data_IF_480471104043
#
_entry.id   IF_480471104043
#
_cell.length_a   1.000
_cell.length_b   1.000
_cell.length_c   1.000
_cell.angle_alpha   90.00
_cell.angle_beta   90.00
_cell.angle_gamma   90.00
#
_symmetry.space_group_name_H-M   'P 1'
#
loop_
_entity.id
_entity.type
_entity.pdbx_description
1 polymer ?
#
# COMPACT_ATOMS: atom_id res chain seq x y z
N UNK A 1 8.86 -23.44 28.76
CA UNK A 1 9.46 -22.41 28.17
C UNK A 1 8.70 -21.72 26.96
N UNK A 2 8.67 -20.20 27.37
CA UNK A 2 7.90 -19.58 25.98
C UNK A 2 8.64 -19.71 24.43
N UNK A 3 8.28 -19.43 23.29
CA UNK A 3 8.84 -19.49 22.01
C UNK A 3 9.42 -18.14 21.92
N UNK A 4 10.77 -17.74 21.28
CA UNK A 4 11.31 -16.85 20.83
C UNK A 4 11.42 -17.19 19.61
N UNK A 5 11.61 -15.99 18.75
CA UNK A 5 11.57 -15.89 17.13
C UNK A 5 12.64 -14.89 17.38
N UNK A 6 14.26 -15.40 16.66
CA UNK A 6 15.37 -15.07 16.44
C UNK A 6 15.11 -13.66 16.02
N UNK A 7 14.56 -13.53 14.22
CA UNK A 7 14.51 -12.28 13.68
C UNK A 7 13.09 -11.62 13.92
N UNK A 8 12.73 -11.73 15.38
CA UNK A 8 11.49 -11.06 15.62
C UNK A 8 11.59 -8.96 15.08
N UNK A 9 12.89 -8.56 15.77
CA UNK A 9 13.22 -7.62 15.00
C UNK A 9 12.85 -6.83 13.77
N UNK A 10 13.34 -7.94 13.05
CA UNK A 10 13.84 -7.67 11.67
C UNK A 10 12.80 -7.97 10.95
N UNK A 11 11.12 -9.11 11.67
CA UNK A 11 10.41 -8.97 11.31
C UNK A 11 9.39 -7.64 11.65
N UNK A 12 9.48 -7.08 12.97
CA UNK A 12 8.69 -5.88 13.02
C UNK A 12 9.50 -4.98 12.13
N UNK A 13 10.57 -4.20 12.01
CA UNK A 13 11.06 -3.26 11.06
C UNK A 13 10.71 -3.45 9.61
N UNK A 14 10.76 -4.93 8.44
CA UNK A 14 9.64 -5.47 7.32
C UNK A 14 8.38 -5.20 7.27
N UNK A 15 7.56 -4.97 8.82
CA UNK A 15 6.15 -4.60 8.86
C UNK A 15 6.20 -3.06 9.10
N UNK A 16 6.98 -1.83 9.54
CA UNK A 16 7.14 -0.64 9.62
C UNK A 16 7.82 -0.46 8.33
N UNK A 17 8.09 -0.74 7.57
CA UNK A 17 8.66 -0.18 6.22
C UNK A 17 7.93 -0.57 5.13
N UNK A 18 6.76 -1.77 5.36
CA UNK A 18 5.62 -2.11 4.54
C UNK A 18 4.36 -1.20 5.05
N UNK A 19 4.09 -0.33 6.11
CA UNK A 19 2.71 0.44 6.57
C UNK A 19 3.68 1.77 6.07
N UNK A 20 4.87 2.44 6.29
CA UNK A 20 5.33 3.15 5.50
C UNK A 20 5.24 3.46 4.17
N UNK A 21 5.21 2.74 3.47
CA UNK A 21 5.19 2.40 2.22
C UNK A 21 3.71 2.45 1.45
N UNK A 22 2.55 1.60 2.21
CA UNK A 22 1.36 2.18 1.77
C UNK A 22 1.05 3.31 2.43
N UNK A 23 1.04 4.42 3.12
CA UNK A 23 1.08 5.80 3.42
C UNK A 23 1.30 6.47 2.48
N UNK A 24 2.40 5.90 1.85
CA UNK A 24 3.26 6.70 0.47
C UNK A 24 2.58 6.63 -0.53
N UNK A 25 1.94 5.24 -0.93
CA UNK A 25 1.29 4.93 -1.81
C UNK A 25 -0.29 5.50 -1.62
N UNK A 26 -0.18 5.77 -0.43
CA UNK A 26 -1.95 6.49 -0.28
C UNK A 26 -2.04 8.09 -0.85
N UNK A 27 -1.02 9.03 -0.05
CA UNK A 27 -0.24 10.19 -0.21
C UNK A 27 -0.47 10.28 -1.69
N UNK A 28 0.11 9.34 -2.89
CA UNK A 28 0.68 9.71 -4.25
C UNK A 28 -0.60 9.66 -4.75
N UNK A 29 -1.75 8.47 -4.24
CA UNK A 29 -2.88 8.39 -5.25
C UNK A 29 -3.83 9.71 -4.76
N UNK A 30 -3.78 10.00 -3.94
CA UNK A 30 -4.73 11.25 -3.32
C UNK A 30 -4.34 12.39 -4.16
N UNK A 31 -3.07 12.89 -4.22
CA UNK A 31 -2.38 13.47 -4.62
C UNK A 31 -2.67 13.91 -6.55
N UNK A 32 -2.68 12.19 -6.80
CA UNK A 32 -3.09 12.18 -8.53
C UNK A 32 -5.12 11.99 -8.18
N UNK A 33 -5.67 12.18 -7.18
CA UNK A 33 -6.98 12.32 -7.55
C UNK A 33 -7.08 14.02 -7.46
N UNK A 34 -6.39 14.63 -6.58
CA UNK A 34 -6.55 16.08 -6.50
C UNK A 34 -6.20 16.43 -8.02
N UNK A 35 -5.78 16.26 -8.69
CA UNK A 35 -4.85 17.00 -9.66
C UNK A 35 -5.82 16.31 -10.81
N UNK A 36 -6.70 15.23 -11.22
CA UNK A 36 -7.78 14.89 -12.03
C UNK A 36 -8.49 15.63 -11.64
N UNK A 37 -8.76 15.84 -10.78
CA UNK A 37 -10.26 16.64 -10.15
C UNK A 37 -9.76 18.48 -10.36
N UNK A 38 -8.65 19.20 -10.33
CA UNK A 38 -8.07 20.34 -10.70
C UNK A 38 -8.62 20.18 -12.58
N UNK A 39 -8.02 19.30 -13.15
CA UNK A 39 -8.47 18.96 -14.84
C UNK A 39 -9.55 18.86 -15.30
N UNK A 40 -10.36 18.13 -14.43
CA UNK A 40 -12.09 18.37 -14.52
C UNK A 40 -12.57 19.49 -14.56
N UNK A 41 -12.56 20.58 -13.25
CA UNK A 41 -12.91 21.68 -13.02
C UNK A 41 -12.79 23.04 -14.27
N UNK A 42 -11.21 22.38 -14.52
CA UNK A 42 -10.88 23.28 -15.62
C UNK A 42 -11.35 22.85 -17.37
N UNK A 43 -11.63 22.00 -17.35
CA UNK A 43 -12.38 21.53 -18.71
C UNK A 43 -14.09 21.64 -18.31
N UNK A 44 -14.18 21.82 -17.32
CA UNK A 44 -15.73 22.35 -16.77
C UNK A 44 -15.90 23.81 -17.31
N UNK A 45 -15.07 24.72 -16.57
CA UNK A 45 -15.23 25.89 -16.90
C UNK A 45 -14.88 26.57 -18.00
N UNK A 46 -13.96 25.87 -18.74
CA UNK A 46 -13.40 26.04 -20.67
C UNK A 46 -15.29 25.77 -21.27
N UNK A 47 -15.68 24.77 -21.27
CA UNK A 47 -17.07 24.18 -21.81
C UNK A 47 -18.25 25.67 -21.15
N UNK A 48 -18.05 26.12 -19.70
CA UNK A 48 -19.54 26.80 -19.60
C UNK A 48 -18.62 27.93 -20.48
N UNK A 49 -17.41 28.55 -20.58
CA UNK A 49 -16.90 29.62 -21.19
C UNK A 49 -17.28 29.79 -23.08
N UNK A 50 -17.05 28.55 -23.70
CA UNK A 50 -17.29 28.12 -24.91
C UNK A 50 -18.77 28.54 -25.00
N UNK A 51 -19.41 27.76 -23.91
CA UNK A 51 -20.99 27.96 -24.38
C UNK A 51 -21.57 29.31 -24.27
N UNK A 52 -20.94 31.18 -23.69
CA UNK A 52 -21.15 32.08 -23.51
C UNK A 52 -20.39 32.51 -24.44
N UNK A 53 -19.11 32.36 -25.17
CA UNK A 53 -18.60 33.07 -26.34
C UNK A 53 -19.44 32.52 -27.25
N UNK A 54 -20.13 31.36 -27.93
CA UNK A 54 -21.31 31.29 -28.59
C UNK A 54 -22.33 31.86 -28.63
N UNK A 55 -23.04 32.48 -27.41
CA UNK A 55 -24.04 33.27 -27.24
C UNK A 55 -23.37 34.43 -27.58
N UNK A 56 -22.82 35.09 -27.13
CA UNK A 56 -22.57 36.52 -26.87
C UNK A 56 -21.94 36.92 -28.83
N UNK A 57 -21.23 35.40 -29.01
CA UNK A 57 -20.30 35.64 -30.58
C UNK A 57 -21.91 35.44 -31.76
N UNK A 58 -23.45 35.17 -31.45
CA UNK A 58 -24.43 35.45 -32.05
C UNK A 58 -25.17 36.14 -31.84
N UNK A 59 -24.59 37.42 -30.80
CA UNK A 59 -25.58 38.94 -30.79
C UNK A 59 -24.90 39.73 -31.28
N UNK A 60 -23.69 39.67 -31.82
CA UNK A 60 -22.69 40.47 -32.59
C UNK A 60 -21.48 41.00 -31.43
N UNK A 61 -21.46 40.51 -30.57
CA UNK A 61 -20.04 40.34 -29.39
C UNK A 61 -18.89 41.26 -30.06
N UNK A 62 -18.00 42.66 -29.56
CA UNK A 62 -17.34 42.77 -29.68
C UNK A 62 -16.02 41.87 -30.06
N UNK A 63 -15.10 42.73 -30.80
CA UNK A 63 -14.00 42.00 -31.06
C UNK A 63 -12.87 41.89 -30.17
N UNK A 64 -13.00 42.71 -28.91
CA UNK A 64 -12.17 42.78 -27.99
C UNK A 64 -12.67 41.66 -27.09
N UNK A 65 -14.10 40.95 -26.85
CA UNK A 65 -14.60 40.23 -25.83
C UNK A 65 -13.75 38.99 -26.63
N UNK A 66 -14.17 38.91 -28.32
CA UNK A 66 -13.48 37.32 -28.49
C UNK A 66 -12.06 36.86 -28.16
N UNK A 67 -10.92 38.49 -28.93
CA UNK A 67 -9.81 37.95 -28.35
C UNK A 67 -9.63 37.50 -26.95
N UNK A 68 -10.83 37.80 -26.08
CA UNK A 68 -10.30 37.82 -24.72
C UNK A 68 -10.47 36.31 -24.28
N UNK A 69 -11.80 35.58 -25.04
CA UNK A 69 -12.00 34.35 -24.84
C UNK A 69 -10.86 33.70 -25.23
N UNK A 70 -10.50 33.84 -26.67
CA UNK A 70 -9.28 32.94 -27.15
C UNK A 70 -8.27 33.09 -26.08
N UNK A 71 -7.81 34.26 -25.49
CA UNK A 71 -6.64 34.42 -24.59
C UNK A 71 -6.41 33.70 -23.51
N UNK A 72 -7.91 33.43 -22.89
CA UNK A 72 -8.43 32.51 -21.99
C UNK A 72 -8.49 31.13 -22.29
N UNK A 73 -8.53 30.67 -23.47
CA UNK A 73 -9.08 29.50 -23.96
C UNK A 73 -7.48 28.38 -24.08
N UNK A 74 -6.64 29.38 -24.78
CA UNK A 74 -4.89 29.34 -24.97
C UNK A 74 -4.51 28.93 -23.21
N UNK A 75 -4.55 29.93 -22.67
CA UNK A 75 -4.25 29.66 -21.06
C UNK A 75 -5.06 28.23 -20.40
N UNK A 76 -6.01 28.10 -20.69
CA UNK A 76 -6.74 26.98 -20.29
C UNK A 76 -6.06 25.85 -21.19
N UNK A 77 -5.61 25.71 -21.87
CA UNK A 77 -4.80 24.51 -23.14
C UNK A 77 -3.60 24.28 -22.11
N UNK A 78 -2.89 25.64 -21.99
CA UNK A 78 -1.33 25.26 -21.33
C UNK A 78 -1.22 24.82 -20.21
N UNK A 79 -2.41 25.55 -19.51
CA UNK A 79 -2.51 24.45 -17.81
C UNK A 79 -3.18 23.06 -17.86
N UNK A 80 -3.87 22.77 -19.15
CA UNK A 80 -4.23 21.45 -19.04
C UNK A 80 -2.69 20.63 -19.34
N UNK A 81 -2.11 20.69 -20.30
CA UNK A 81 -0.73 20.45 -20.86
C UNK A 81 0.03 20.05 -19.41
N UNK A 82 0.35 21.47 -18.68
CA UNK A 82 1.07 21.29 -17.87
C UNK A 82 0.48 20.49 -16.39
N UNK A 83 -0.49 20.28 -16.18
CA UNK A 83 -1.27 19.17 -15.51
C UNK A 83 -1.27 17.40 -15.92
N UNK A 84 -1.44 17.20 -17.00
CA UNK A 84 -1.35 16.38 -17.78
C UNK A 84 0.04 15.79 -17.74
N UNK A 85 1.33 16.82 -17.99
CA UNK A 85 2.27 16.42 -17.87
C UNK A 85 2.83 15.74 -16.02
N UNK A 86 2.16 16.08 -15.29
CA UNK A 86 2.44 16.09 -13.53
C UNK A 86 1.94 15.02 -13.28
N UNK A 87 0.37 15.04 -13.68
CA UNK A 87 -0.33 13.50 -13.76
C UNK A 87 0.57 12.56 -14.20
N UNK A 88 1.16 12.39 -15.48
CA UNK A 88 2.24 11.38 -16.33
C UNK A 88 3.16 11.05 -14.82
N UNK A 89 3.81 11.92 -14.43
CA UNK A 89 5.16 12.09 -13.79
C UNK A 89 4.39 11.44 -12.38
N UNK A 90 3.53 11.77 -11.72
CA UNK A 90 2.66 11.20 -10.57
C UNK A 90 2.58 9.87 -10.73
N UNK A 91 1.99 9.72 -11.95
CA UNK A 91 1.80 7.94 -12.30
C UNK A 91 2.86 7.02 -12.15
N UNK A 92 4.07 7.88 -13.25
CA UNK A 92 4.88 6.64 -12.95
C UNK A 92 5.65 6.50 -11.49
N UNK A 93 5.85 7.28 -10.74
CA UNK A 93 6.40 7.62 -9.15
C UNK A 93 5.09 6.40 -8.35
N UNK A 94 4.05 6.59 -8.74
CA UNK A 94 2.76 5.29 -7.83
C UNK A 94 3.16 3.83 -8.23
N UNK A 95 3.56 3.96 -9.60
CA UNK A 95 4.06 2.41 -10.65
C UNK A 95 4.93 1.92 -9.63
N UNK A 96 6.18 3.06 -9.58
CA UNK A 96 7.52 2.91 -8.47
C UNK A 96 7.22 1.89 -7.13
N UNK A 97 5.86 2.76 -6.39
CA UNK A 97 5.58 2.60 -4.93
C UNK A 97 5.12 1.47 -4.89
N UNK A 98 4.27 1.41 -5.89
CA UNK A 98 3.67 -0.18 -5.50
C UNK A 98 4.54 -1.22 -5.63
N UNK A 99 5.27 -1.40 -6.81
CA UNK A 99 6.47 -2.54 -7.03
C UNK A 99 7.38 -2.75 -5.75
N UNK A 100 7.75 -1.52 -4.75
CA UNK A 100 8.29 -1.29 -3.57
C UNK A 100 7.59 -1.95 -3.02
N UNK A 101 6.43 -1.67 -2.65
CA UNK A 101 4.88 -2.04 -1.88
C UNK A 101 5.44 -3.85 -1.89
N UNK A 102 4.97 -4.08 -3.12
CA UNK A 102 4.88 -5.88 -3.21
C UNK A 102 5.87 -6.78 -2.71
N UNK A 103 7.62 -5.81 -2.90
CA UNK A 103 8.55 -6.62 -2.55
C UNK A 103 8.36 -6.86 -0.93
N UNK A 104 8.51 -5.23 -0.24
CA UNK A 104 8.50 -5.26 1.08
C UNK A 104 7.46 -6.39 1.69
N UNK A 105 6.10 -6.58 1.09
CA UNK A 105 5.11 -7.19 1.31
C UNK A 105 5.66 -8.62 1.21
N UNK A 106 6.44 -8.85 -0.01
CA UNK A 106 7.19 -10.48 0.05
C UNK A 106 8.09 -10.94 0.77
N UNK A 107 8.74 -10.11 1.16
CA UNK A 107 9.95 -10.43 2.63
C UNK A 107 9.78 -10.00 3.88
N UNK A 108 8.12 -9.25 4.09
CA UNK A 108 7.38 -9.85 5.26
C UNK A 108 6.79 -11.18 5.23
N UNK A 109 6.19 -11.40 4.44
CA UNK A 109 6.19 -13.17 4.37
C UNK A 109 6.57 -13.99 4.04
N UNK A 110 7.91 -13.66 3.69
CA UNK A 110 8.87 -14.75 4.19
C UNK A 110 9.10 -15.42 5.52
N UNK A 111 9.21 -13.66 6.11
CA UNK A 111 9.84 -13.92 7.55
C UNK A 111 8.95 -14.72 8.35
N UNK A 112 7.17 -13.99 8.28
CA UNK A 112 6.02 -14.78 8.75
C UNK A 112 6.26 -15.96 8.68
N UNK A 113 6.22 -16.70 7.60
CA UNK A 113 6.24 -18.49 7.48
C UNK A 113 7.67 -18.64 7.98
N UNK A 114 8.78 -18.48 8.20
CA UNK A 114 9.76 -18.77 8.53
C UNK A 114 9.44 -18.81 10.20
N UNK A 115 8.88 -18.03 10.93
CA UNK A 115 8.37 -17.91 12.20
C UNK A 115 7.22 -18.37 12.45
N UNK A 116 6.44 -18.86 11.75
CA UNK A 116 5.32 -20.01 11.49
C UNK A 116 5.75 -21.51 11.50
N UNK A 117 6.85 -21.88 10.43
CA UNK A 117 7.63 -23.07 10.57
C UNK A 117 8.49 -23.50 11.95
N UNK A 118 8.94 -22.08 12.73
CA UNK A 118 9.62 -22.08 13.91
C UNK A 118 9.35 -22.65 14.56
N UNK A 119 8.08 -22.26 15.36
CA UNK A 119 6.72 -22.16 15.97
C UNK A 119 5.84 -23.51 15.74
N UNK A 120 5.66 -23.77 15.11
CA UNK A 120 5.52 -25.58 14.54
C UNK A 120 6.18 -26.52 15.51
N UNK A 121 7.58 -26.65 14.78
CA UNK A 121 8.41 -27.36 14.99
C UNK A 121 9.16 -27.46 17.18
N UNK A 122 9.07 -25.73 17.45
CA UNK A 122 8.80 -25.83 18.62
C UNK A 122 7.80 -26.20 19.59
N UNK A 123 6.64 -26.06 19.03
CA UNK A 123 5.56 -26.86 19.58
C UNK A 123 5.14 -28.41 19.72
N UNK A 124 6.09 -28.75 18.65
CA UNK A 124 5.91 -30.59 18.46
C UNK A 124 7.07 -31.21 19.49
N UNK A 125 8.49 -30.48 19.47
CA UNK A 125 9.45 -30.84 20.33
C UNK A 125 8.89 -30.57 22.20
N UNK A 126 7.84 -29.65 22.42
CA UNK A 126 7.71 -29.68 23.60
C UNK A 126 6.49 -30.53 24.09
N UNK A 127 5.90 -30.92 23.21
CA UNK A 127 4.67 -32.19 23.03
C UNK A 127 5.76 -33.39 23.47
N UNK A 128 6.85 -33.45 22.62
CA UNK A 128 7.53 -34.62 22.49
C UNK A 128 8.56 -34.92 23.97
N UNK A 129 8.98 -33.69 24.81
CA UNK A 129 9.59 -33.40 25.92
C UNK A 129 8.08 -34.25 26.67
N UNK A 130 7.36 -33.70 26.98
CA UNK A 130 6.26 -33.74 27.84
C UNK A 130 5.62 -35.42 27.54
N UNK A 131 5.76 -35.95 26.71
CA UNK A 131 5.53 -37.24 26.61
C UNK A 131 6.30 -38.19 26.88
N UNK A 132 8.09 -37.82 27.18
CA UNK A 132 8.79 -38.46 27.64
C UNK A 132 8.66 -37.81 29.13
N UNK A 133 8.32 -37.06 29.46
CA UNK A 133 8.53 -37.07 31.06
C UNK A 133 7.34 -37.57 32.05
N UNK A 134 6.17 -37.63 31.11
CA UNK A 134 4.93 -38.60 31.68
C UNK A 134 5.07 -40.46 31.39
N UNK A 135 5.91 -40.28 30.19
CA UNK A 135 6.20 -41.90 30.42
C UNK A 135 7.61 -42.41 31.13
N UNK A 136 8.85 -41.29 31.84
CA UNK A 136 9.55 -41.89 33.09
C UNK A 136 8.84 -41.73 34.09
N UNK A 137 7.81 -40.92 34.36
CA UNK A 137 7.14 -40.99 35.70
C UNK A 137 6.46 -41.80 36.01
N UNK A 138 6.06 -42.87 34.52
CA UNK A 138 4.79 -44.08 35.07
C UNK A 138 6.12 -44.67 35.14
N UNK A 139 6.72 -45.00 34.42
CA UNK A 139 8.28 -46.39 34.46
C UNK A 139 8.66 -46.10 35.95
N UNK A 140 9.16 -45.13 36.78
CA UNK A 140 9.83 -44.31 38.37
C UNK A 140 8.44 -45.19 39.17
N UNK A 141 7.17 -45.02 38.67
CA UNK A 141 6.02 -45.35 39.79
C UNK A 141 5.68 -46.96 39.91
N UNK A 142 6.32 -47.72 39.12
CA UNK A 142 6.07 -49.41 38.73
C UNK A 142 6.94 -49.64 40.16
N UNK A 143 6.58 -50.42 41.05
CA UNK A 143 7.26 -51.25 41.82
C UNK A 143 7.77 -52.31 41.22
N UNK A 144 9.44 -52.86 41.66
CA UNK A 144 9.77 -53.73 41.49
C UNK A 144 8.68 -55.49 42.50
N UNK A 145 7.99 -55.21 41.36
CA UNK A 145 6.68 -56.60 41.86
C UNK A 145 7.42 -57.88 41.01
N UNK A 146 9.00 -58.43 41.53
CA UNK A 146 8.96 -59.29 40.48
C UNK A 146 10.10 -60.02 41.04
N UNK A 147 10.14 -60.20 42.65
CA UNK A 147 11.20 -61.22 43.68
C UNK A 147 10.32 -61.56 44.41
N UNK A 148 9.65 -62.79 44.42
CA UNK A 148 9.22 -63.31 45.64
C UNK A 148 8.70 -65.12 45.73
N UNK A 149 9.76 -66.10 45.69
CA UNK A 149 9.68 -67.04 45.21
C UNK A 149 8.31 -67.88 46.42
#
# INVERSE_FOLDING_TARGET
MAFTFRLQALYHWRKNLEELSQLRLAGHLQALAGLEEQMEQLRDTRKAYDGECRQKAGQGAAVSDLILYLDYFDDCFRKLELLEQERKKKGAVIETERRTLLDLTRERKILEKLKERQLIKFLAEQEKKERKATDDLVVQRRPVSGKGI
#
